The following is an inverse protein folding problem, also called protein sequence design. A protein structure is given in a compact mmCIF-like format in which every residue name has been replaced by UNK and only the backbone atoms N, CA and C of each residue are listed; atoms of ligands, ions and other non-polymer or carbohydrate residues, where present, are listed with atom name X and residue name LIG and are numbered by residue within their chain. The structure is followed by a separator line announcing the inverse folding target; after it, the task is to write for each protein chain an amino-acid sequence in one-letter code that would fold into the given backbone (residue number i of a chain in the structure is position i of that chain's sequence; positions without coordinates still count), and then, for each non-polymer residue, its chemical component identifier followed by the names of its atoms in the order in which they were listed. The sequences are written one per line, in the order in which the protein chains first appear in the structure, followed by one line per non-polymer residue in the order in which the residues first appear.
data_IF_877051987745
#
_entry.id   IF_877051987745
#
_cell.length_a   1.000
_cell.length_b   1.000
_cell.length_c   1.000
_cell.angle_alpha   90.00
_cell.angle_beta   90.00
_cell.angle_gamma   90.00
#
_symmetry.space_group_name_H-M   'P 1'
#
loop_
_entity.id
_entity.type
_entity.pdbx_description
1 polymer ?
#
# COMPACT_ATOMS: atom_id res chain seq x y z
N UNK A 1 -36.97 24.21 -2.30
CA UNK A 1 -36.66 23.82 -3.47
C UNK A 1 -36.48 25.64 -3.86
N UNK A 2 -35.52 24.94 -5.18
CA UNK A 2 -35.66 26.44 -6.02
C UNK A 2 -34.46 27.59 -5.82
N UNK A 3 -33.37 27.39 -5.70
CA UNK A 3 -32.33 28.43 -5.45
C UNK A 3 -32.62 28.87 -6.70
N UNK A 4 -32.00 30.39 -6.51
CA UNK A 4 -31.84 31.22 -7.82
C UNK A 4 -30.94 31.09 -9.12
N UNK A 5 -30.47 30.63 -10.20
CA UNK A 5 -29.36 31.00 -10.76
C UNK A 5 -29.95 32.46 -11.38
N UNK A 6 -28.57 33.18 -11.37
CA UNK A 6 -27.88 34.36 -12.29
C UNK A 6 -26.98 34.51 -11.60
N UNK A 7 -25.14 34.44 -12.18
CA UNK A 7 -24.38 35.13 -13.18
C UNK A 7 -24.60 36.33 -13.01
N UNK A 8 -22.86 36.12 -12.53
CA UNK A 8 -22.22 37.41 -12.68
C UNK A 8 -20.47 36.74 -13.22
N UNK A 9 -20.67 37.65 -14.25
CA UNK A 9 -18.90 37.72 -14.87
C UNK A 9 -18.77 38.40 -15.34
N UNK A 10 -17.22 38.83 -14.89
CA UNK A 10 -15.73 39.43 -15.97
C UNK A 10 -14.50 39.36 -15.42
N UNK A 11 -13.97 39.19 -16.68
CA UNK A 11 -12.93 39.47 -16.37
C UNK A 11 -11.48 39.31 -15.36
N UNK A 12 -10.38 38.38 -15.60
CA UNK A 12 -9.40 38.34 -15.56
C UNK A 12 -8.32 37.48 -16.09
N UNK A 13 -7.83 38.43 -17.29
CA UNK A 13 -6.81 37.70 -18.79
C UNK A 13 -5.41 37.77 -18.01
N UNK A 14 -4.88 36.64 -17.27
CA UNK A 14 -3.82 36.67 -17.00
C UNK A 14 -2.90 35.94 -17.85
N UNK A 15 -2.27 36.15 -18.77
CA UNK A 15 -1.34 35.82 -19.52
C UNK A 15 0.32 35.11 -18.85
N UNK A 16 0.94 35.06 -19.46
CA UNK A 16 2.35 34.38 -19.43
C UNK A 16 2.16 33.06 -18.44
N UNK A 17 3.11 32.15 -18.36
CA UNK A 17 4.25 31.37 -17.71
C UNK A 17 4.04 30.15 -17.42
N UNK A 18 5.18 29.30 -16.90
CA UNK A 18 5.35 28.12 -16.35
C UNK A 18 4.76 26.66 -17.05
N UNK A 19 5.74 26.27 -17.26
CA UNK A 19 5.93 24.61 -17.15
C UNK A 19 4.24 24.27 -16.13
N UNK A 20 3.69 23.57 -16.91
CA UNK A 20 2.74 23.13 -15.58
C UNK A 20 3.57 21.74 -14.92
N UNK A 21 3.08 21.37 -13.28
CA UNK A 21 2.49 22.28 -12.64
C UNK A 21 2.55 21.42 -10.91
N UNK A 22 2.68 22.56 -10.33
CA UNK A 22 3.21 22.00 -8.59
C UNK A 22 1.72 21.97 -7.97
N UNK A 23 1.43 21.97 -6.28
CA UNK A 23 2.35 21.51 -5.44
C UNK A 23 1.63 21.47 -4.26
N UNK A 24 1.78 20.32 -3.41
CA UNK A 24 2.46 19.21 -2.83
C UNK A 24 1.61 17.97 -2.61
N UNK A 25 2.48 17.23 -2.99
CA UNK A 25 2.26 15.92 -1.82
C UNK A 25 3.65 15.10 -2.21
N UNK A 26 4.07 15.61 -1.07
CA UNK A 26 5.59 14.87 -1.18
C UNK A 26 5.46 13.18 -0.89
N UNK A 27 5.74 12.25 -1.47
CA UNK A 27 6.35 10.89 -1.52
C UNK A 27 6.99 10.61 -2.23
N UNK A 28 8.27 11.04 -1.66
CA UNK A 28 9.93 11.05 -2.13
C UNK A 28 9.99 9.64 -1.45
N UNK A 29 9.22 8.64 -2.06
CA UNK A 29 9.69 7.23 -1.50
C UNK A 29 10.79 6.85 -2.73
N UNK A 30 11.70 7.34 -2.39
CA UNK A 30 13.43 6.60 -2.68
C UNK A 30 13.36 5.32 -1.70
N UNK A 31 12.04 4.64 -2.31
CA UNK A 31 12.76 2.86 -2.55
C UNK A 31 13.39 2.42 -3.30
N UNK A 32 14.69 2.03 -3.39
CA UNK A 32 15.47 1.40 -4.21
C UNK A 32 14.92 -0.04 -4.15
N UNK A 33 13.74 -0.49 -4.92
CA UNK A 33 12.86 -1.80 -4.73
C UNK A 33 12.56 -2.32 -6.15
N UNK A 34 13.14 -3.22 -6.62
CA UNK A 34 12.70 -3.86 -7.53
C UNK A 34 11.45 -4.70 -8.15
N UNK A 35 11.56 -3.61 -9.52
CA UNK A 35 9.82 -4.62 -10.41
C UNK A 35 8.92 -5.26 -9.71
N UNK A 36 8.79 -4.79 -8.52
CA UNK A 36 6.62 -5.43 -7.63
C UNK A 36 5.91 -4.66 -8.68
N UNK A 37 6.01 -3.77 -9.37
CA UNK A 37 5.27 -2.45 -9.72
C UNK A 37 4.30 -3.59 -10.50
N UNK A 38 4.24 -4.87 -10.91
CA UNK A 38 3.36 -5.83 -11.53
C UNK A 38 2.61 -6.24 -10.63
N UNK A 39 2.48 -7.05 -9.32
CA UNK A 39 2.25 -7.80 -8.94
C UNK A 39 1.38 -6.44 -7.80
N UNK A 40 -0.34 -6.97 -7.55
CA UNK A 40 -1.27 -6.83 -6.92
C UNK A 40 -1.03 -7.54 -5.08
N UNK A 41 -0.34 -6.33 -4.36
CA UNK A 41 0.35 -7.21 -3.15
C UNK A 41 -1.05 -7.48 -2.48
N UNK A 42 -2.02 -6.10 -2.51
CA UNK A 42 -2.95 -6.56 -1.97
C UNK A 42 -4.08 -7.55 -2.02
N UNK A 43 -4.15 -8.06 -3.44
CA UNK A 43 -4.99 -9.40 -4.13
C UNK A 43 -3.82 -10.23 -3.30
N UNK A 44 -2.75 -10.65 -3.69
CA UNK A 44 -1.74 -11.77 -2.94
C UNK A 44 -2.13 -11.93 -1.62
N UNK A 45 -2.26 -11.10 -0.68
CA UNK A 45 -2.43 -10.88 0.97
C UNK A 45 -4.31 -11.26 1.22
N UNK A 46 -5.04 -11.05 0.48
CA UNK A 46 -6.60 -11.45 0.45
C UNK A 46 -6.65 -12.90 -0.44
N UNK A 47 -5.94 -13.17 -0.50
CA UNK A 47 -5.93 -15.19 -1.30
C UNK A 47 -5.39 -15.78 -0.45
N UNK A 48 -3.91 -15.46 -0.24
CA UNK A 48 -2.91 -16.20 1.02
C UNK A 48 -3.20 -16.13 2.42
N UNK A 49 -3.33 -14.98 2.69
CA UNK A 49 -2.97 -14.39 4.47
C UNK A 49 -4.24 -13.79 4.86
N UNK A 50 -5.44 -13.12 4.44
CA UNK A 50 -6.73 -12.78 5.03
C UNK A 50 -7.47 -13.84 5.68
N UNK A 51 -7.52 -14.78 5.85
CA UNK A 51 -8.02 -15.90 5.93
C UNK A 51 -7.53 -16.07 7.42
N UNK A 52 -6.11 -15.85 8.07
CA UNK A 52 -5.85 -15.79 8.94
C UNK A 52 -5.59 -14.71 10.06
N UNK A 53 -5.05 -13.67 8.89
CA UNK A 53 -5.28 -11.91 9.30
C UNK A 53 -5.67 -11.24 9.10
N UNK A 54 -6.93 -11.70 9.01
CA UNK A 54 -7.94 -10.76 8.56
C UNK A 54 -8.34 -10.30 7.53
N UNK A 55 -9.18 -9.58 6.63
CA UNK A 55 -9.29 -8.58 5.73
C UNK A 55 -8.89 -7.33 5.25
N UNK A 56 -8.81 -6.96 6.85
CA UNK A 56 -8.41 -5.57 6.93
C UNK A 56 -7.06 -5.55 7.81
N UNK A 57 -6.35 -6.57 7.79
CA UNK A 57 -5.29 -6.68 8.59
C UNK A 57 -5.32 -6.59 10.09
N UNK A 58 -6.76 -7.06 10.51
CA UNK A 58 -7.66 -6.74 12.29
C UNK A 58 -6.61 -8.10 12.73
N UNK A 59 -5.97 -9.24 12.37
CA UNK A 59 -6.39 -10.20 13.10
C UNK A 59 -7.19 -11.05 13.53
N UNK A 60 -6.92 -12.14 13.47
CA UNK A 60 -8.51 -13.24 13.54
C UNK A 60 -7.17 -14.70 14.21
N UNK A 61 -7.43 -15.45 13.56
CA UNK A 61 -6.71 -16.78 13.97
C UNK A 61 -4.96 -16.38 14.58
N UNK A 62 -4.15 -15.45 12.97
CA UNK A 62 -2.99 -14.68 13.01
C UNK A 62 -3.18 -13.49 14.20
N UNK A 63 -1.87 -13.36 14.40
CA UNK A 63 -2.09 -11.46 14.66
C UNK A 63 -2.21 -10.56 13.89
N UNK A 64 -2.60 -9.53 14.32
CA UNK A 64 -3.40 -8.21 13.99
C UNK A 64 -1.84 -7.61 12.79
N UNK A 65 -2.20 -7.30 11.95
CA UNK A 65 -0.80 -6.90 10.94
C UNK A 65 -0.98 -5.40 10.33
N UNK A 66 -2.27 -4.34 10.92
CA UNK A 66 -2.13 -3.40 10.56
C UNK A 66 -1.21 -2.12 10.70
N UNK A 67 -0.11 -2.75 11.60
CA UNK A 67 1.43 -2.00 12.04
C UNK A 67 2.56 -3.15 12.21
N UNK A 68 3.02 -3.63 10.96
CA UNK A 68 3.28 -5.20 11.49
C UNK A 68 4.70 -3.80 10.89
N UNK A 69 4.80 -3.10 10.02
CA UNK A 69 5.76 -2.39 9.38
C UNK A 69 6.04 -1.08 10.39
N UNK A 70 5.47 -1.04 11.75
CA UNK A 70 6.18 -0.36 13.01
C UNK A 70 7.06 -1.40 13.34
N UNK A 71 7.11 -2.46 13.15
CA UNK A 71 7.72 -3.73 14.33
C UNK A 71 8.40 -4.94 13.13
N UNK A 72 8.48 -4.78 12.40
CA UNK A 72 9.15 -5.27 11.02
C UNK A 72 9.93 -4.54 10.17
N UNK A 73 10.66 -5.07 9.49
CA UNK A 73 11.37 -4.46 8.18
C UNK A 73 10.76 -5.31 6.82
N UNK A 74 10.71 -4.88 6.17
CA UNK A 74 10.46 -5.97 4.33
C UNK A 74 11.01 -7.09 4.44
N UNK A 75 12.35 -7.01 4.70
CA UNK A 75 12.88 -8.26 4.92
C UNK A 75 13.06 -9.46 5.93
N UNK A 76 11.99 -8.54 6.88
CA UNK A 76 11.94 -9.31 7.99
C UNK A 76 10.59 -9.99 7.50
N UNK A 77 9.78 -9.39 7.41
CA UNK A 77 8.18 -9.88 6.74
C UNK A 77 8.63 -11.17 5.32
N UNK A 78 9.61 -10.64 4.87
CA UNK A 78 9.56 -12.22 3.69
C UNK A 78 10.25 -13.17 4.55
N UNK A 79 11.14 -12.93 5.49
CA UNK A 79 11.40 -14.06 6.02
C UNK A 79 10.91 -15.03 6.81
N UNK A 80 9.68 -14.00 7.45
CA UNK A 80 8.34 -15.07 8.14
C UNK A 80 7.17 -15.75 7.39
N UNK A 81 7.23 -14.69 5.70
CA UNK A 81 6.51 -15.43 4.55
C UNK A 81 6.63 -16.48 4.49
N UNK A 82 8.16 -17.13 3.88
CA UNK A 82 9.05 -18.03 3.96
C UNK A 82 8.73 -19.19 4.71
N UNK A 83 9.65 -18.82 5.79
CA UNK A 83 10.00 -19.83 6.68
C UNK A 83 8.64 -20.07 8.01
N UNK A 84 7.70 -19.42 7.73
CA UNK A 84 6.47 -19.11 8.90
C UNK A 84 7.10 -18.76 10.16
N UNK A 85 6.04 -18.60 11.20
CA UNK A 85 6.40 -18.74 11.94
C UNK A 85 5.39 -18.74 13.41
N UNK A 86 6.02 -19.76 14.26
CA UNK A 86 5.35 -20.30 15.27
C UNK A 86 3.77 -21.10 14.63
N UNK A 87 2.79 -20.61 14.96
CA UNK A 87 1.69 -20.84 14.51
C UNK A 87 1.47 -20.67 12.60
N UNK A 88 1.97 -19.59 12.16
CA UNK A 88 1.85 -20.07 11.10
C UNK A 88 3.20 -20.51 10.03
N UNK A 89 2.43 -21.62 9.28
CA UNK A 89 3.18 -22.47 8.14
C UNK A 89 4.11 -21.70 7.72
N UNK A 90 5.08 -22.25 6.69
CA UNK A 90 5.63 -22.07 5.97
C UNK A 90 5.41 -21.95 4.32
N UNK A 91 6.23 -21.66 3.17
CA UNK A 91 5.92 -21.64 2.07
C UNK A 91 4.13 -20.90 1.80
N UNK A 92 3.14 -19.96 2.70
CA UNK A 92 1.75 -19.60 2.45
C UNK A 92 1.81 -19.01 0.91
N UNK A 93 3.07 -18.19 0.36
CA UNK A 93 3.19 -18.25 -0.87
C UNK A 93 4.28 -18.73 -1.30
N UNK A 94 4.67 -19.18 -2.73
CA UNK A 94 5.54 -19.94 -3.40
C UNK A 94 6.32 -19.06 -4.27
N UNK A 95 5.96 -17.80 -5.09
CA UNK A 95 6.17 -17.12 -5.72
C UNK A 95 7.35 -16.07 -5.24
N UNK A 96 8.25 -15.96 -5.66
CA UNK A 96 9.19 -14.81 -4.63
C UNK A 96 8.65 -13.50 -5.01
N UNK A 97 8.58 -12.98 -6.13
CA UNK A 97 7.78 -11.66 -6.41
C UNK A 97 6.81 -11.52 -5.98
N UNK A 98 5.79 -12.53 -5.59
CA UNK A 98 4.22 -12.34 -4.44
C UNK A 98 5.06 -12.17 -3.22
N UNK A 99 5.88 -12.98 -2.99
CA UNK A 99 6.31 -12.98 -1.46
C UNK A 99 7.06 -11.47 -1.13
N UNK A 100 8.09 -10.83 -2.43
CA UNK A 100 8.79 -9.22 -1.76
C UNK A 100 7.43 -8.37 -1.85
N UNK A 101 6.50 -8.28 -3.01
CA UNK A 101 5.55 -7.52 -3.01
C UNK A 101 4.52 -7.38 -1.87
N UNK A 102 4.07 -8.35 -1.13
CA UNK A 102 3.36 -8.65 0.08
C UNK A 102 4.37 -8.00 1.02
N UNK A 103 5.67 -8.42 1.47
CA UNK A 103 6.13 -8.09 2.64
C UNK A 103 6.57 -6.58 2.15
N UNK A 104 6.71 -6.12 1.28
CA UNK A 104 7.86 -4.31 0.87
C UNK A 104 6.15 -3.89 1.42
N UNK A 105 4.21 -3.80 1.19
CA UNK A 105 3.00 -3.39 0.92
C UNK A 105 2.77 -3.49 2.79
N UNK A 106 3.25 -4.81 3.11
CA UNK A 106 3.14 -4.68 4.63
C UNK A 106 4.24 -3.82 5.69
N UNK A 107 5.03 -3.43 5.24
CA UNK A 107 6.19 -2.90 5.68
C UNK A 107 5.82 -1.63 5.95
N UNK A 108 5.04 -1.07 5.15
CA UNK A 108 3.72 0.46 4.91
C UNK A 108 3.27 0.55 5.86
N UNK A 109 2.93 -0.76 6.54
CA UNK A 109 1.18 -0.54 7.09
C UNK A 109 1.92 -0.01 9.34
N UNK A 110 1.91 1.06 9.64
CA UNK A 110 2.63 1.51 10.90
C UNK A 110 1.51 1.88 11.83
#
# INVERSE_FOLDING_TARGET
MKKWMMAIGLGAMLTLGACGGGDEEESTSNGDGANTASVDAEAVYAQNCAACHGANLEGMSGPKLSDVGSRLSASEIEEVIKNGKGAMPANVIEDEEEITAVAAWLAEKK
#
